data_IF_205006961819
#
_entry.id   IF_205006961819
#
_cell.length_a   1.000
_cell.length_b   1.000
_cell.length_c   1.000
_cell.angle_alpha   90.00
_cell.angle_beta   90.00
_cell.angle_gamma   90.00
#
_symmetry.space_group_name_H-M   'P 1'
#
loop_
_entity.id
_entity.type
_entity.pdbx_description
1 polymer ?
#
# COMPACT_ATOMS: atom_id res chain seq x y z
N UNK A 1 -0.29 13.73 1.38
CA UNK A 1 -1.41 14.26 0.57
C UNK A 1 -0.81 15.77 1.63
N UNK A 2 -1.18 15.74 3.17
CA UNK A 2 -1.48 17.08 3.84
C UNK A 2 0.66 17.78 3.27
N UNK A 3 1.46 17.42 3.52
CA UNK A 3 2.85 17.57 2.89
C UNK A 3 2.82 18.22 1.43
N UNK A 4 2.37 17.81 0.77
CA UNK A 4 2.06 18.38 -0.50
C UNK A 4 1.35 19.25 -0.63
N UNK A 5 0.34 19.44 -0.05
CA UNK A 5 -0.50 20.98 -0.02
C UNK A 5 0.64 22.41 0.55
N UNK A 6 0.97 22.20 1.78
CA UNK A 6 1.94 22.38 2.42
C UNK A 6 3.32 23.28 1.52
N UNK A 7 4.20 22.01 1.92
CA UNK A 7 5.17 22.01 0.98
C UNK A 7 5.52 23.46 -0.72
N UNK A 8 6.28 23.89 -0.78
CA UNK A 8 6.42 24.83 -2.10
C UNK A 8 7.62 24.61 -2.10
N UNK A 9 7.88 24.61 -3.71
CA UNK A 9 8.75 24.75 -4.32
C UNK A 9 8.54 25.26 -5.66
N UNK A 10 9.88 26.20 -6.17
CA UNK A 10 9.38 26.76 -7.56
C UNK A 10 7.78 27.40 -7.60
N UNK A 11 7.88 28.36 -6.26
CA UNK A 11 6.81 29.54 -6.41
C UNK A 11 5.24 28.80 -6.03
N UNK A 12 4.72 27.46 -6.39
CA UNK A 12 4.02 27.00 -5.94
C UNK A 12 4.14 25.50 -5.15
N UNK A 13 2.80 25.27 -4.47
CA UNK A 13 2.52 23.72 -3.43
C UNK A 13 3.00 22.58 -4.45
N UNK A 14 3.77 21.84 -3.69
CA UNK A 14 4.23 20.46 -4.24
C UNK A 14 2.94 19.57 -5.19
N UNK A 15 2.10 19.74 -4.35
CA UNK A 15 1.06 18.60 -5.28
C UNK A 15 0.54 19.68 -6.75
N UNK A 16 0.78 20.99 -6.97
CA UNK A 16 1.19 21.11 -8.66
C UNK A 16 1.75 20.74 -9.73
N UNK A 17 3.13 20.35 -8.92
CA UNK A 17 3.73 19.78 -9.99
C UNK A 17 3.22 18.09 -10.34
N UNK A 18 2.96 18.00 -11.88
CA UNK A 18 2.42 16.98 -12.00
C UNK A 18 3.05 15.78 -11.76
N UNK A 19 4.33 15.64 -11.20
CA UNK A 19 5.03 14.48 -11.11
C UNK A 19 4.62 13.74 -9.96
N UNK A 20 4.25 14.93 -8.99
CA UNK A 20 3.92 14.70 -6.93
C UNK A 20 2.69 14.11 -7.84
N UNK A 21 1.92 14.97 -8.41
CA UNK A 21 0.02 14.49 -8.51
C UNK A 21 -0.29 13.28 -9.33
N UNK A 22 0.43 12.82 -10.07
CA UNK A 22 0.56 11.53 -10.54
C UNK A 22 0.56 10.67 -9.71
N UNK A 23 2.02 10.86 -8.87
CA UNK A 23 2.33 9.22 -7.65
C UNK A 23 1.10 9.51 -7.05
N UNK A 24 0.94 10.93 -6.35
CA UNK A 24 -0.43 10.60 -5.24
C UNK A 24 -1.48 10.06 -6.03
N UNK A 25 -1.78 9.95 -6.86
CA UNK A 25 -3.20 9.55 -7.72
C UNK A 25 -3.03 8.08 -7.57
N UNK A 26 -1.80 8.08 -8.44
CA UNK A 26 -0.84 5.68 -7.97
C UNK A 26 -1.53 5.51 -6.44
N UNK A 27 -1.42 6.29 -5.52
CA UNK A 27 -1.15 5.80 -4.53
C UNK A 27 -2.59 5.55 -4.24
N UNK A 28 -3.88 6.17 -4.47
CA UNK A 28 -5.10 6.55 -4.49
C UNK A 28 -5.45 5.26 -4.65
N UNK A 29 -5.16 4.75 -5.84
CA UNK A 29 -5.95 4.00 -6.85
C UNK A 29 -5.25 2.78 -6.05
N UNK A 30 -4.05 2.40 -5.68
CA UNK A 30 -3.10 1.18 -5.40
C UNK A 30 -4.23 0.98 -3.87
N UNK A 31 -4.46 1.82 -2.77
CA UNK A 31 -5.28 1.65 -1.75
C UNK A 31 -6.53 1.65 -1.59
N UNK A 32 -7.01 1.87 -2.71
CA UNK A 32 -8.80 1.42 -3.20
C UNK A 32 -8.43 0.40 -3.56
N UNK A 33 -7.87 0.02 -4.49
CA UNK A 33 -7.49 -1.52 -4.65
C UNK A 33 -7.53 -2.56 -3.13
N UNK A 34 -6.73 -2.01 -2.99
CA UNK A 34 -6.04 -3.07 -1.90
C UNK A 34 -7.19 -3.20 -0.59
N UNK A 35 -7.65 -1.96 -0.53
CA UNK A 35 -9.01 -2.29 0.52
C UNK A 35 -10.22 -2.89 -0.65
N UNK A 36 -10.76 -2.87 -1.61
CA UNK A 36 -11.17 -3.64 -2.26
C UNK A 36 -11.31 -5.42 -1.98
N UNK A 37 -10.29 -5.68 -2.56
CA UNK A 37 -9.73 -7.01 -2.19
C UNK A 37 -9.84 -7.39 -0.58
N UNK A 38 -9.38 -6.66 0.38
CA UNK A 38 -9.60 -7.10 1.82
C UNK A 38 -11.04 -6.81 1.93
N UNK A 39 -11.95 -6.00 1.69
CA UNK A 39 -13.85 -6.37 1.60
C UNK A 39 -14.46 -7.09 1.06
N UNK A 40 -13.48 -7.51 -0.11
CA UNK A 40 -14.28 -8.51 -0.64
C UNK A 40 -14.05 -10.11 -0.11
N UNK A 41 -13.07 -10.47 0.35
CA UNK A 41 -12.42 -11.73 1.27
C UNK A 41 -13.24 -11.45 2.51
N UNK A 42 -13.54 -10.92 3.19
CA UNK A 42 -14.35 -10.45 4.44
C UNK A 42 -15.89 -10.65 4.07
N UNK A 43 -16.43 -10.23 3.16
CA UNK A 43 -17.67 -10.32 2.24
C UNK A 43 -17.67 -11.63 2.40
N UNK A 44 -17.09 -12.61 1.10
CA UNK A 44 -16.82 -14.16 1.60
C UNK A 44 -17.19 -15.13 2.81
N UNK A 45 -15.87 -14.09 3.52
CA UNK A 45 -16.02 -15.26 4.90
C UNK A 45 -17.18 -14.99 5.77
N UNK A 46 -17.72 -13.77 5.70
CA UNK A 46 -19.53 -13.49 6.58
C UNK A 46 -20.41 -14.10 5.99
N UNK A 47 -20.48 -14.07 4.63
CA UNK A 47 -21.36 -15.11 3.88
C UNK A 47 -21.44 -16.60 3.82
N UNK A 48 -20.15 -16.96 4.93
CA UNK A 48 -20.00 -18.57 5.08
C UNK A 48 -19.13 -19.27 3.59
N UNK A 49 -18.67 -18.58 2.99
CA UNK A 49 -18.14 -18.67 1.62
C UNK A 49 -16.58 -19.27 1.82
N UNK A 50 -16.18 -20.01 0.53
CA UNK A 50 -14.90 -20.16 0.85
C UNK A 50 -14.11 -18.77 0.37
N UNK A 51 -13.23 -18.69 0.77
CA UNK A 51 -12.69 -17.45 0.84
C UNK A 51 -10.73 -17.12 0.71
N UNK A 52 -10.37 -18.28 0.78
CA UNK A 52 -9.01 -19.03 0.86
C UNK A 52 -8.11 -18.04 -0.09
N UNK A 53 -8.27 -18.65 -1.36
CA UNK A 53 -7.80 -17.78 -2.35
C UNK A 53 -7.72 -15.84 -2.43
N UNK A 54 -9.15 -15.21 -1.95
CA UNK A 54 -9.56 -14.39 -1.85
C UNK A 54 -8.59 -13.50 -0.77
N UNK A 55 -8.64 -14.05 0.19
CA UNK A 55 -7.70 -13.62 1.67
C UNK A 55 -6.40 -13.28 1.65
N UNK A 56 -5.57 -14.50 0.42
CA UNK A 56 -4.41 -14.74 0.06
C UNK A 56 -3.74 -13.46 -0.93
N UNK A 57 -5.10 -13.23 -1.59
CA UNK A 57 -5.02 -12.32 -2.42
C UNK A 57 -4.85 -10.71 -2.27
N UNK A 58 -5.72 -10.52 -1.23
CA UNK A 58 -5.93 -9.57 -0.26
C UNK A 58 -4.61 -9.26 0.37
N UNK A 59 -4.43 -9.87 1.39
CA UNK A 59 -3.05 -9.79 2.18
C UNK A 59 -1.53 -9.83 1.11
N UNK A 60 -1.45 -10.40 0.25
CA UNK A 60 -0.62 -9.88 -0.75
C UNK A 60 -0.36 -8.12 -1.27
N UNK A 61 -1.33 -8.33 -1.46
CA UNK A 61 -1.96 -7.06 -2.68
C UNK A 61 -1.78 -5.90 -1.70
N UNK A 62 -2.18 -6.16 -0.08
CA UNK A 62 -2.49 -5.19 0.72
C UNK A 62 -0.85 -4.55 1.07
N UNK A 63 -0.27 -5.98 1.55
CA UNK A 63 1.20 -5.89 1.95
C UNK A 63 1.89 -5.30 0.88
N UNK A 64 2.18 -5.66 -0.13
CA UNK A 64 2.99 -4.99 -1.00
C UNK A 64 3.02 -3.32 -1.44
N UNK A 65 1.50 -3.53 -1.83
CA UNK A 65 1.67 -2.33 -1.92
C UNK A 65 1.55 -1.03 -0.69
N UNK A 66 1.08 -1.22 0.52
CA UNK A 66 1.37 -0.83 1.92
C UNK A 66 2.83 0.24 1.85
N UNK A 67 3.88 -1.08 1.27
CA UNK A 67 5.09 -0.38 1.67
C UNK A 67 5.54 0.40 0.23
N UNK A 68 4.89 -0.17 -1.18
CA UNK A 68 5.11 0.89 -2.22
C UNK A 68 4.67 2.51 -1.67
N UNK A 69 3.20 2.62 -1.40
CA UNK A 69 2.94 3.88 -0.81
C UNK A 69 3.96 4.35 0.41
N UNK A 70 4.06 3.74 0.90
CA UNK A 70 5.26 4.35 1.82
C UNK A 70 6.51 4.85 1.55
N UNK A 71 7.13 4.08 0.72
CA UNK A 71 8.03 4.57 -0.07
C UNK A 71 7.70 5.96 -1.14
N UNK A 72 6.84 5.89 -2.02
CA UNK A 72 6.18 6.86 -2.80
C UNK A 72 5.87 8.15 -1.61
N UNK A 73 5.42 7.92 -0.32
CA UNK A 73 5.60 9.14 0.65
C UNK A 73 6.56 9.66 0.80
N UNK A 74 7.86 8.90 1.36
CA UNK A 74 9.47 9.37 1.41
C UNK A 74 9.88 10.23 0.74
N UNK A 75 9.41 9.74 -1.08
CA UNK A 75 9.81 10.17 -1.87
C UNK A 75 9.51 11.79 -2.02
N UNK A 76 7.98 11.95 -2.14
CA UNK A 76 7.38 13.17 -1.78
C UNK A 76 7.67 14.15 -0.61
N UNK A 77 7.82 13.74 0.35
CA UNK A 77 9.24 14.33 1.45
C UNK A 77 10.18 14.57 1.31
N UNK A 78 10.99 13.96 0.70
CA UNK A 78 12.31 14.21 0.00
C UNK A 78 13.33 14.08 1.13
N UNK A 79 14.01 14.75 1.33
CA UNK A 79 15.11 14.41 2.74
C UNK A 79 14.23 14.48 3.85
N UNK A 80 13.40 15.14 3.78
CA UNK A 80 12.10 15.05 5.28
C UNK A 80 11.58 13.58 5.62
N UNK A 81 11.45 13.30 4.58
CA UNK A 81 11.01 11.77 4.53
C UNK A 81 11.84 10.58 5.06
N UNK A 82 12.98 11.28 5.16
CA UNK A 82 14.55 9.82 5.65
C UNK A 82 14.57 10.39 7.40
N UNK A 83 14.18 11.41 7.60
CA UNK A 83 14.41 11.98 9.23
C UNK A 83 13.52 11.47 10.17
N UNK A 84 13.71 11.21 11.62
CA UNK A 84 12.76 11.22 12.11
C UNK A 84 11.64 11.99 12.54
N UNK A 85 12.07 13.48 11.98
CA UNK A 85 11.21 14.26 12.46
C UNK A 85 9.67 13.94 11.89
N UNK A 86 9.56 13.25 10.78
CA UNK A 86 8.59 13.00 10.14
C UNK A 86 8.31 11.89 10.39
N UNK A 87 6.57 11.33 10.49
CA UNK A 87 6.26 10.43 10.68
C UNK A 87 6.38 8.65 9.91
N UNK A 88 6.75 9.67 8.38
CA UNK A 88 6.44 8.67 7.43
C UNK A 88 7.76 7.86 7.45
N UNK A 89 8.70 7.89 7.29
CA UNK A 89 9.85 6.61 7.84
C UNK A 89 10.01 5.62 8.67
N UNK A 90 8.80 6.06 10.23
CA UNK A 90 8.67 5.12 10.55
C UNK A 90 7.84 3.84 10.14
N UNK A 91 6.53 4.58 9.68
CA UNK A 91 5.68 3.87 8.99
C UNK A 91 5.78 2.89 7.69
N UNK A 92 7.13 2.91 6.98
CA UNK A 92 7.75 2.44 5.81
C UNK A 92 8.05 1.58 6.99
N UNK A 93 9.15 1.84 7.59
CA UNK A 93 9.61 0.53 8.43
C UNK A 93 8.37 -0.07 8.93
N UNK A 94 7.48 0.29 9.67
CA UNK A 94 6.22 -0.27 10.44
C UNK A 94 5.55 -1.46 9.06
N UNK A 95 5.70 -1.37 8.03
CA UNK A 95 4.55 -1.89 7.05
C UNK A 95 5.54 -2.91 6.46
N UNK A 96 6.93 -2.92 5.97
CA UNK A 96 7.48 -3.61 5.75
C UNK A 96 7.28 -5.09 6.32
N UNK A 97 7.28 -5.18 7.47
CA UNK A 97 7.36 -6.58 8.11
C UNK A 97 6.16 -7.36 7.88
N UNK A 98 4.97 -6.64 7.44
CA UNK A 98 3.28 -7.36 7.11
C UNK A 98 3.99 -7.98 5.61
N UNK A 99 4.73 -7.87 4.87
CA UNK A 99 5.16 -8.84 3.76
C UNK A 99 5.82 -10.37 4.11
N UNK A 100 6.31 -10.13 5.60
CA UNK A 100 6.90 -11.63 6.01
C UNK A 100 6.25 -12.71 7.14
N UNK A 101 5.71 -11.86 8.14
CA UNK A 101 4.41 -12.43 9.37
C UNK A 101 3.35 -12.81 8.42
N UNK A 102 2.45 -13.61 9.07
CA UNK A 102 0.92 -14.65 8.74
C UNK A 102 1.53 -14.85 6.77
N UNK A 103 2.34 -15.40 6.91
CA UNK A 103 3.19 -15.90 5.42
C UNK A 103 2.90 -14.88 4.68
N UNK A 104 4.77 -15.13 4.46
CA UNK A 104 5.12 -14.77 3.57
C UNK A 104 4.40 -14.37 1.78
N UNK A 105 5.28 -13.09 1.21
CA UNK A 105 4.17 -13.05 0.16
C UNK A 105 4.60 -14.26 -1.02
N UNK A 106 5.74 -14.81 -1.04
CA UNK A 106 5.90 -16.24 -1.70
C UNK A 106 5.16 -17.25 -0.80
N UNK A 107 4.56 -17.01 0.18
CA UNK A 107 3.60 -18.34 0.35
C UNK A 107 2.12 -18.05 0.33
N UNK A 108 2.12 -16.75 0.24
CA UNK A 108 0.61 -16.36 -0.40
C UNK A 108 0.24 -16.57 -1.48
N UNK A 109 1.54 -16.23 -2.60
CA UNK A 109 1.59 -16.61 -3.84
C UNK A 109 1.54 -18.29 -4.26
N UNK A 110 1.82 -18.96 -3.49
CA UNK A 110 1.80 -20.49 -3.48
C UNK A 110 0.14 -20.72 -3.25
N UNK A 111 -0.21 -20.17 -2.19
CA UNK A 111 -1.30 -20.69 -2.09
C UNK A 111 -2.61 -20.12 -3.09
N UNK A 112 -2.47 -18.91 -3.54
CA UNK A 112 -3.32 -18.78 -4.71
C UNK A 112 -2.77 -19.30 -5.96
N UNK A 113 -1.78 -19.73 -6.36
CA UNK A 113 -1.22 -20.70 -7.48
C UNK A 113 -2.00 -22.56 -7.06
N UNK A 114 -2.11 -22.67 -6.18
CA UNK A 114 -3.19 -24.28 -5.60
C UNK A 114 -4.23 -24.00 -6.29
N UNK A 115 -5.12 -22.41 -5.78
CA UNK A 115 -6.35 -22.36 -5.34
C UNK A 115 -6.99 -22.50 -7.39
N UNK A 116 -5.83 -21.87 -8.41
CA UNK A 116 -6.01 -21.30 -9.99
C UNK A 116 -6.31 -22.88 -10.51
N UNK A 117 -5.46 -24.48 -9.45
CA UNK A 117 -5.09 -25.80 -10.31
C UNK A 117 -6.45 -26.74 -10.55
N UNK A 118 -7.11 -26.13 -9.13
CA UNK A 118 -8.64 -26.56 -8.69
C UNK A 118 -9.04 -26.53 -9.66
#
# INVERSE_FOLDING_TARGET
VKYAHERETFGKPIFEHQAVNFRLADMATQLEAARQLVWHAASLKDAGRPCLKEASMAKLFASEMAEKVCSDAIQIHGGYGYVTDFPVERIYRDVRVCQIYEGASDIQRLVIGRALAD
#
